data_IF_512003759509
#
_entry.id   IF_512003759509
#
_cell.length_a   1.000
_cell.length_b   1.000
_cell.length_c   1.000
_cell.angle_alpha   90.00
_cell.angle_beta   90.00
_cell.angle_gamma   90.00
#
_symmetry.space_group_name_H-M   'P 1'
#
loop_
_entity.id
_entity.type
_entity.pdbx_description
1 polymer ?
#
# COMPACT_ATOMS: atom_id res chain seq x y z
N UNK A 1 -5.94 -11.99 -18.28
CA UNK A 1 -7.31 -11.04 -17.54
C UNK A 1 -7.13 -10.01 -18.94
N UNK A 2 -8.08 -9.73 -19.71
CA UNK A 2 -8.05 -8.74 -20.84
C UNK A 2 -8.07 -7.14 -19.41
N UNK A 3 -7.61 -6.44 -20.70
CA UNK A 3 -7.37 -5.06 -20.23
C UNK A 3 -8.91 -4.33 -19.98
N UNK A 4 -9.86 -4.34 -20.91
CA UNK A 4 -11.09 -4.06 -20.35
C UNK A 4 -11.57 -4.56 -18.91
N UNK A 5 -11.25 -5.61 -18.81
CA UNK A 5 -11.50 -6.36 -17.52
C UNK A 5 -10.96 -5.46 -16.28
N UNK A 6 -9.91 -5.24 -16.06
CA UNK A 6 -9.07 -4.29 -15.41
C UNK A 6 -9.70 -2.86 -15.34
N UNK A 7 -10.50 -2.44 -16.21
CA UNK A 7 -10.64 -1.24 -16.47
C UNK A 7 -11.63 -1.36 -15.66
N UNK A 8 -12.83 -1.97 -15.71
CA UNK A 8 -14.21 -2.41 -15.16
C UNK A 8 -14.15 -2.42 -13.56
N UNK A 9 -13.12 -3.05 -13.27
CA UNK A 9 -12.55 -3.55 -11.70
C UNK A 9 -12.44 -2.73 -10.85
N UNK A 10 -11.34 -1.83 -11.79
CA UNK A 10 -11.19 -0.41 -10.77
C UNK A 10 -11.84 0.80 -11.13
N UNK A 11 -12.78 0.83 -11.82
CA UNK A 11 -13.79 1.98 -12.08
C UNK A 11 -14.85 1.65 -11.23
N UNK A 12 -15.01 0.16 -10.70
CA UNK A 12 -16.22 -0.13 -9.92
C UNK A 12 -15.20 0.23 -7.83
N UNK A 13 -14.09 -0.04 -8.54
CA UNK A 13 -13.13 0.50 -7.06
C UNK A 13 -13.42 1.61 -6.35
N UNK A 14 -13.12 2.34 -7.47
CA UNK A 14 -13.29 4.13 -7.61
C UNK A 14 -14.27 4.66 -8.45
N UNK A 15 -15.25 5.54 -7.61
CA UNK A 15 -16.37 5.73 -8.74
C UNK A 15 -16.11 6.94 -9.16
N UNK A 16 -15.16 7.62 -8.92
CA UNK A 16 -14.76 8.52 -9.70
C UNK A 16 -14.05 9.17 -10.62
N UNK A 17 -14.24 7.48 -11.05
CA UNK A 17 -12.99 7.13 -12.81
C UNK A 17 -14.31 7.12 -14.16
N UNK A 18 -16.13 7.06 -13.08
CA UNK A 18 -16.52 7.28 -14.16
C UNK A 18 -16.85 8.17 -15.06
N UNK A 19 -16.69 9.37 -14.36
CA UNK A 19 -16.13 10.59 -15.29
C UNK A 19 -15.13 10.62 -15.92
N UNK A 20 -14.51 10.08 -16.08
CA UNK A 20 -13.26 9.57 -17.44
C UNK A 20 -13.48 8.58 -18.58
N UNK A 21 -13.73 9.17 -19.70
CA UNK A 21 -13.54 8.39 -20.86
C UNK A 21 -12.63 7.24 -20.41
N UNK A 22 -13.49 5.90 -21.07
CA UNK A 22 -12.50 4.23 -20.69
C UNK A 22 -11.14 4.38 -21.41
N UNK A 23 -11.37 5.03 -22.50
CA UNK A 23 -9.74 5.23 -23.22
C UNK A 23 -8.63 5.60 -21.91
N UNK A 24 -9.20 6.73 -21.41
CA UNK A 24 -8.22 7.56 -20.23
C UNK A 24 -7.97 7.23 -19.21
N UNK A 25 -8.75 6.21 -18.83
CA UNK A 25 -8.98 6.16 -16.68
C UNK A 25 -7.57 4.75 -16.77
N UNK A 26 -6.97 4.30 -17.92
CA UNK A 26 -5.68 3.62 -17.67
C UNK A 26 -4.49 4.80 -17.56
N UNK A 27 -4.59 5.20 -17.87
CA UNK A 27 -3.70 6.95 -18.58
C UNK A 27 -3.81 7.46 -17.21
N UNK A 28 -4.87 7.91 -16.55
CA UNK A 28 -5.38 9.08 -15.35
C UNK A 28 -4.02 8.14 -14.19
N UNK A 29 -5.03 6.73 -13.91
CA UNK A 29 -4.47 5.86 -13.09
C UNK A 29 -2.87 5.38 -12.71
N UNK A 30 -2.43 5.48 -14.43
CA UNK A 30 -0.78 5.42 -14.78
C UNK A 30 0.40 6.72 -13.51
N UNK A 31 -0.88 7.66 -14.37
CA UNK A 31 -0.56 8.69 -13.69
C UNK A 31 -0.42 8.67 -12.27
N UNK A 32 -1.70 8.52 -11.34
CA UNK A 32 -1.73 8.10 -10.19
C UNK A 32 -0.80 7.00 -9.38
N UNK A 33 -0.45 6.61 -9.99
CA UNK A 33 0.53 5.75 -9.45
C UNK A 33 1.61 5.63 -9.18
N UNK A 34 2.40 6.89 -10.70
CA UNK A 34 3.80 7.49 -10.76
C UNK A 34 3.96 8.52 -9.90
N UNK A 35 2.44 8.60 -9.19
CA UNK A 35 3.14 10.50 -8.43
C UNK A 35 3.47 10.36 -7.39
N UNK A 36 4.70 11.52 -7.57
CA UNK A 36 5.60 11.09 -6.38
C UNK A 36 5.26 11.73 -4.79
N UNK A 37 3.61 11.91 -4.63
CA UNK A 37 3.09 12.22 -3.14
C UNK A 37 2.97 11.01 -2.46
N UNK A 38 2.34 9.96 -3.46
CA UNK A 38 2.17 8.53 -3.12
C UNK A 38 3.67 8.22 -2.33
N UNK A 39 4.49 7.86 -3.72
CA UNK A 39 5.78 7.19 -2.77
C UNK A 39 6.38 7.74 -2.06
N UNK A 40 6.08 9.47 -1.56
CA UNK A 40 6.55 10.12 -0.15
C UNK A 40 5.79 9.46 0.81
N UNK A 41 4.84 9.22 0.96
CA UNK A 41 3.69 9.22 2.03
C UNK A 41 4.34 7.52 2.04
N UNK A 42 4.31 7.07 1.34
CA UNK A 42 4.68 5.04 1.59
C UNK A 42 5.88 5.03 2.17
N UNK A 43 7.36 5.88 1.46
CA UNK A 43 8.70 6.08 2.02
C UNK A 43 9.02 6.31 3.22
N UNK A 44 8.00 7.56 3.66
CA UNK A 44 7.27 8.03 5.28
C UNK A 44 7.07 7.44 6.34
N UNK A 45 5.91 6.57 5.80
CA UNK A 45 5.47 5.07 6.44
C UNK A 45 6.70 3.83 6.90
N UNK A 46 7.01 3.54 6.10
CA UNK A 46 8.04 2.53 6.11
C UNK A 46 9.22 3.11 6.62
N UNK A 47 10.03 4.58 6.80
CA UNK A 47 11.08 5.33 7.68
C UNK A 47 10.05 5.30 9.37
N UNK A 48 9.05 5.16 9.12
CA UNK A 48 8.06 5.70 10.67
C UNK A 48 8.38 4.19 11.20
N UNK A 49 8.06 3.06 10.53
CA UNK A 49 7.74 1.78 10.45
C UNK A 49 9.23 1.22 10.92
N UNK A 50 9.88 1.70 10.21
CA UNK A 50 11.36 0.84 10.75
C UNK A 50 11.89 2.06 12.07
N UNK A 51 11.66 2.56 12.33
CA UNK A 51 12.07 3.45 13.75
C UNK A 51 11.28 2.66 15.23
N UNK A 52 10.12 2.68 14.73
CA UNK A 52 8.97 1.91 15.63
C UNK A 52 9.67 0.74 15.53
N UNK A 53 9.95 -0.25 14.91
CA UNK A 53 10.30 -1.70 14.67
C UNK A 53 11.78 -1.82 15.17
N UNK A 54 12.40 -0.84 15.59
CA UNK A 54 14.14 -0.54 15.17
C UNK A 54 14.33 -1.89 16.48
N UNK A 55 13.99 -1.88 17.55
CA UNK A 55 14.66 -2.38 18.45
C UNK A 55 14.03 -3.95 18.75
N UNK A 56 12.70 -4.00 18.03
CA UNK A 56 12.73 -5.17 17.61
C UNK A 56 13.43 -6.17 16.90
N UNK A 57 13.85 -5.50 15.97
CA UNK A 57 15.06 -6.17 14.73
C UNK A 57 16.53 -6.41 15.26
N UNK A 58 16.68 -5.38 16.06
CA UNK A 58 18.17 -5.52 16.64
C UNK A 58 18.14 -6.57 17.69
N UNK A 59 16.90 -6.91 18.78
CA UNK A 59 16.40 -8.05 19.13
C UNK A 59 16.73 -9.17 18.38
N UNK A 60 16.60 -9.95 17.57
CA UNK A 60 16.42 -10.75 16.43
C UNK A 60 18.05 -11.29 16.14
N UNK A 61 18.94 -10.32 16.29
CA UNK A 61 20.21 -10.50 15.82
C UNK A 61 21.01 -10.95 16.95
N UNK A 62 20.46 -11.02 17.90
CA UNK A 62 21.55 -11.54 19.79
C UNK A 62 20.60 -12.85 19.62
N UNK A 63 21.41 -14.43 18.68
CA UNK A 63 20.92 -15.44 19.18
C UNK A 63 21.95 -15.85 19.27
N UNK A 64 21.61 -16.26 21.26
CA UNK A 64 22.17 -16.49 22.22
C UNK A 64 22.45 -17.96 22.74
N UNK A 65 21.62 -18.86 21.34
CA UNK A 65 21.90 -20.53 22.09
C UNK A 65 21.31 -21.32 20.52
N UNK A 66 22.90 -21.70 20.02
CA UNK A 66 22.22 -23.00 18.68
C UNK A 66 21.01 -23.72 19.07
N UNK A 67 21.43 -24.62 20.05
CA UNK A 67 20.78 -25.72 20.94
C UNK A 67 19.29 -25.56 20.97
N UNK A 68 18.50 -24.20 21.05
CA UNK A 68 17.05 -24.02 21.31
C UNK A 68 16.42 -23.34 20.36
N UNK A 69 17.36 -23.93 18.73
CA UNK A 69 16.89 -23.30 17.59
C UNK A 69 16.55 -24.13 16.22
N UNK A 70 16.14 -25.20 16.64
CA UNK A 70 15.96 -26.68 16.18
C UNK A 70 14.59 -27.06 16.50
N UNK A 71 13.81 -26.49 17.59
CA UNK A 71 12.47 -26.78 18.22
C UNK A 71 11.35 -26.14 17.52
N UNK A 72 10.37 -26.43 16.69
CA UNK A 72 9.28 -25.71 15.89
C UNK A 72 8.77 -24.91 16.80
N UNK A 73 8.91 -25.51 17.95
CA UNK A 73 7.77 -24.46 19.16
C UNK A 73 8.65 -22.74 19.01
N UNK A 74 10.03 -23.02 18.89
CA UNK A 74 10.80 -21.81 18.69
C UNK A 74 10.82 -21.08 17.49
N UNK A 75 10.52 -21.70 16.09
CA UNK A 75 10.81 -21.03 15.13
C UNK A 75 9.23 -20.64 15.32
N UNK A 76 8.51 -21.42 15.41
CA UNK A 76 7.06 -20.83 15.74
C UNK A 76 6.28 -19.49 16.64
N UNK A 77 7.49 -19.26 17.69
CA UNK A 77 7.32 -18.04 18.75
C UNK A 77 8.13 -17.05 18.32
N UNK A 78 9.38 -17.37 17.37
CA UNK A 78 10.10 -15.79 16.71
C UNK A 78 8.92 -15.29 15.74
N UNK A 79 8.76 -16.46 14.71
CA UNK A 79 7.96 -15.65 13.88
C UNK A 79 6.64 -15.60 14.07
N UNK A 80 5.52 -15.99 15.37
CA UNK A 80 5.00 -14.85 15.97
C UNK A 80 5.80 -13.80 16.47
N UNK A 81 6.41 -13.48 17.02
CA UNK A 81 7.20 -12.24 17.37
C UNK A 81 7.24 -11.56 16.22
N UNK A 82 7.91 -11.68 14.74
CA UNK A 82 8.10 -11.17 13.78
C UNK A 82 6.45 -10.69 13.30
N UNK A 83 5.86 -11.24 13.07
CA UNK A 83 4.93 -11.29 12.33
C UNK A 83 3.70 -10.41 12.49
N UNK A 84 3.44 -10.08 14.33
CA UNK A 84 2.78 -9.31 14.37
C UNK A 84 3.31 -7.70 13.67
N UNK A 85 4.59 -7.52 14.40
CA UNK A 85 5.47 -6.24 14.14
C UNK A 85 5.22 -6.04 12.69
N UNK A 86 5.39 -6.83 11.50
CA UNK A 86 5.73 -6.77 9.91
C UNK A 86 4.02 -6.50 9.83
N UNK A 87 3.16 -7.45 9.82
CA UNK A 87 1.83 -7.51 9.71
C UNK A 87 1.03 -6.01 9.63
N UNK A 88 0.94 -5.97 10.63
CA UNK A 88 0.60 -4.30 11.19
C UNK A 88 0.63 -3.31 10.49
N UNK A 89 1.85 -2.79 9.91
CA UNK A 89 1.85 -1.84 9.01
C UNK A 89 2.30 -2.12 7.88
N UNK A 90 1.74 -3.15 7.56
CA UNK A 90 1.58 -2.96 5.65
C UNK A 90 0.15 -2.92 5.55
N UNK A 91 -0.13 -3.57 6.57
CA UNK A 91 -2.23 -3.01 6.58
C UNK A 91 -2.47 -1.64 6.12
N UNK A 92 -1.49 -1.04 7.50
CA UNK A 92 -2.00 0.50 7.59
C UNK A 92 -1.27 0.94 5.78
N UNK A 93 -0.06 0.69 5.75
CA UNK A 93 0.68 1.34 4.36
C UNK A 93 -0.61 0.63 3.58
N UNK A 94 -1.28 -0.72 2.93
CA UNK A 94 -2.24 -1.13 1.99
C UNK A 94 -3.40 -0.13 2.45
N UNK A 95 -3.94 0.23 3.27
CA UNK A 95 -4.96 1.08 3.65
C UNK A 95 -4.78 2.97 3.33
N UNK A 96 -3.69 3.09 3.79
CA UNK A 96 -3.31 4.62 3.35
C UNK A 96 -3.04 4.34 1.88
N UNK A 97 -2.57 3.58 0.99
CA UNK A 97 -2.38 3.71 -0.29
C UNK A 97 -3.79 3.75 -1.00
N UNK A 98 -4.37 2.88 -0.71
CA UNK A 98 -5.84 2.37 -1.11
C UNK A 98 -6.65 4.35 -1.32
N UNK A 99 -6.47 4.75 -0.06
CA UNK A 99 -7.13 5.97 0.18
C UNK A 99 -6.28 6.96 -0.70
N UNK A 100 -5.42 6.89 -0.33
CA UNK A 100 -4.40 8.31 -1.34
C UNK A 100 -4.53 7.78 -2.69
N UNK A 101 -4.87 7.04 -3.48
CA UNK A 101 -5.42 6.66 -5.08
C UNK A 101 -6.64 6.91 -4.93
N UNK A 102 -7.48 7.15 -4.22
CA UNK A 102 -9.28 7.57 -4.72
C UNK A 102 -8.59 9.11 -4.32
N UNK A 103 -7.85 9.90 -3.69
CA UNK A 103 -7.62 11.17 -3.21
C UNK A 103 -6.86 12.08 -4.65
N UNK A 104 -6.15 11.16 -5.13
CA UNK A 104 -5.17 11.50 -6.31
C UNK A 104 -5.98 11.64 -7.22
N UNK A 105 -6.91 10.08 -7.65
CA UNK A 105 -8.13 10.51 -8.75
C UNK A 105 -9.07 11.58 -8.66
N UNK A 106 -9.48 11.67 -7.44
CA UNK A 106 -10.30 12.78 -7.66
C UNK A 106 -10.21 14.13 -7.75
N UNK A 107 -8.38 14.18 -7.27
CA UNK A 107 -8.24 15.69 -7.82
C UNK A 107 -7.85 15.47 -9.26
N UNK A 108 -7.00 14.82 -10.02
CA UNK A 108 -7.11 14.73 -11.31
C UNK A 108 -8.22 15.00 -11.91
N UNK A 109 -9.32 13.91 -11.60
CA UNK A 109 -10.55 13.79 -12.29
C UNK A 109 -11.14 15.22 -11.97
N UNK A 110 -10.80 16.31 -10.54
CA UNK A 110 -11.91 17.31 -11.27
C UNK A 110 -11.27 18.53 -11.54
N UNK A 111 -9.79 18.49 -11.67
CA UNK A 111 -8.82 18.96 -12.60
C UNK A 111 -9.15 18.99 -14.19
N UNK A 112 -9.43 18.05 -14.73
CA UNK A 112 -9.14 17.55 -16.18
C UNK A 112 -10.19 17.31 -16.35
N UNK A 113 -11.35 17.31 -15.49
CA UNK A 113 -12.92 16.91 -16.53
C UNK A 113 -13.60 17.46 -14.93
N UNK A 114 -13.78 18.62 -15.31
CA UNK A 114 -14.75 19.62 -14.13
C UNK A 114 -16.01 19.53 -14.78
N UNK A 115 -16.60 19.07 -13.83
CA UNK A 115 -18.15 19.56 -14.16
C UNK A 115 -18.35 20.46 -14.94
N UNK A 116 -18.74 20.16 -16.09
CA UNK A 116 -19.46 21.10 -17.28
C UNK A 116 -20.99 20.55 -16.85
N UNK A 117 -21.42 21.23 -15.61
CA UNK A 117 -22.74 20.90 -15.78
C UNK A 117 -22.82 22.80 -15.79
N UNK A 118 -23.88 22.95 -17.08
CA UNK A 118 -24.92 24.18 -17.24
C UNK A 118 -25.07 23.96 -15.90
#
# INVERSE_FOLDING_TARGET
MNEEQKIDKITKQIPALKKVPREDRLKVMNRVRKNPVLWAVVVSLFALWLYLFWDEMLALSSVDNPHRMLSAKWIFFQFKKIFWPALVPIMVIAGVISVLKVYIVKRIVKKEYPDNTV
#
